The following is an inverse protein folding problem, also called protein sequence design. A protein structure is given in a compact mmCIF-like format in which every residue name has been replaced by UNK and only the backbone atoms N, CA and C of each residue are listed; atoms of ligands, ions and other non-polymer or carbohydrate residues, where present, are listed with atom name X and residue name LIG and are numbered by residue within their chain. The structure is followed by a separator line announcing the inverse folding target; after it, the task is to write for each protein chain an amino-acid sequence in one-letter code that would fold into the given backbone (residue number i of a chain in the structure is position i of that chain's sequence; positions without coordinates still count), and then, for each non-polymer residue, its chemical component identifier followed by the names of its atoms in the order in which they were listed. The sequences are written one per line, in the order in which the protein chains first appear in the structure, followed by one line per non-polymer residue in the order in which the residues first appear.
data_IF_239480838619
#
_entry.id   IF_239480838619
#
_cell.length_a   1.000
_cell.length_b   1.000
_cell.length_c   1.000
_cell.angle_alpha   90.00
_cell.angle_beta   90.00
_cell.angle_gamma   90.00
#
_symmetry.space_group_name_H-M   'P 1'
#
loop_
_entity.id
_entity.type
_entity.pdbx_description
1 polymer ?
#
# COMPACT_ATOMS: atom_id res chain seq x y z
N UNK A 1 -41.47 -3.39 13.90
CA UNK A 1 -40.40 -3.48 14.59
C UNK A 1 -40.43 -4.66 14.79
N UNK A 2 -39.19 -5.15 13.95
CA UNK A 2 -39.06 -6.35 13.84
C UNK A 2 -37.63 -6.35 14.49
N UNK A 3 -36.82 -7.29 15.23
CA UNK A 3 -35.75 -7.58 16.10
C UNK A 3 -34.50 -7.56 14.38
N UNK A 4 -33.71 -6.56 14.46
CA UNK A 4 -32.65 -6.40 13.51
C UNK A 4 -31.22 -6.76 13.79
N UNK A 5 -30.93 -8.51 14.06
CA UNK A 5 -29.37 -8.50 14.10
C UNK A 5 -28.52 -8.02 13.25
N UNK A 6 -27.27 -6.76 13.80
CA UNK A 6 -26.63 -6.87 12.94
C UNK A 6 -25.40 -7.08 13.40
N UNK A 7 -24.23 -7.47 12.71
CA UNK A 7 -22.78 -8.00 13.08
C UNK A 7 -22.31 -6.17 12.49
N UNK A 8 -21.22 -5.96 12.93
CA UNK A 8 -20.33 -4.74 13.04
C UNK A 8 -19.18 -4.78 13.16
N UNK A 9 -18.24 -4.69 12.47
CA UNK A 9 -16.65 -4.68 12.46
C UNK A 9 -16.03 -3.54 12.55
N UNK A 10 -15.36 -3.07 13.71
CA UNK A 10 -14.94 -2.07 14.00
C UNK A 10 -13.43 -2.16 13.06
N UNK A 11 -12.89 -1.17 12.35
CA UNK A 11 -12.00 -1.30 11.87
C UNK A 11 -10.70 -0.07 12.05
N UNK A 12 -9.99 -0.47 12.76
CA UNK A 12 -9.38 0.53 13.91
C UNK A 12 -8.10 0.84 12.92
N UNK A 13 -7.22 1.89 13.02
CA UNK A 13 -5.82 2.19 12.66
C UNK A 13 -4.85 1.75 13.19
N UNK A 14 -3.59 0.96 11.93
CA UNK A 14 -2.98 0.49 12.14
C UNK A 14 -1.82 0.76 12.52
N UNK A 15 -1.30 1.34 14.16
CA UNK A 15 -0.06 1.83 15.29
C UNK A 15 0.59 0.31 15.11
N UNK A 16 1.80 0.49 14.74
CA UNK A 16 2.87 -0.61 15.16
C UNK A 16 4.11 0.62 15.67
N UNK A 17 3.90 0.16 17.57
CA UNK A 17 5.05 0.87 18.06
C UNK A 17 5.48 -0.80 18.81
N UNK A 18 6.91 -0.83 17.97
CA UNK A 18 7.76 -1.87 19.11
C UNK A 18 8.14 -1.10 20.40
N UNK A 19 7.50 -1.46 21.64
CA UNK A 19 7.79 -1.35 22.87
C UNK A 19 8.76 -2.35 23.35
N UNK A 20 10.19 -2.46 23.48
CA UNK A 20 11.12 -3.18 24.45
C UNK A 20 11.37 -2.35 25.26
N UNK A 21 11.19 -3.66 26.39
CA UNK A 21 10.89 -2.99 28.35
C UNK A 21 12.25 -1.88 28.27
N UNK A 22 12.98 -1.14 27.81
CA UNK A 22 13.97 -0.19 28.63
C UNK A 22 14.14 1.01 27.39
N UNK A 23 13.20 1.73 27.31
CA UNK A 23 13.86 3.07 26.65
C UNK A 23 14.33 3.78 25.29
N UNK A 24 13.90 4.76 24.61
CA UNK A 24 14.57 5.12 23.39
C UNK A 24 15.48 5.76 23.61
N UNK A 25 16.44 4.89 22.15
CA UNK A 25 17.58 5.42 22.44
C UNK A 25 18.22 4.83 20.98
N UNK A 26 19.19 6.16 20.07
CA UNK A 26 19.92 6.54 19.20
C UNK A 26 20.28 4.88 18.42
N UNK A 27 19.98 5.51 16.67
CA UNK A 27 20.91 4.99 15.92
C UNK A 27 22.39 5.70 15.43
N UNK A 28 23.52 4.97 15.88
CA UNK A 28 24.60 5.04 14.97
C UNK A 28 25.46 3.92 14.47
N UNK A 29 26.61 3.56 13.26
CA UNK A 29 27.06 2.41 13.15
C UNK A 29 28.08 3.16 12.00
N UNK A 30 29.44 2.87 12.81
CA UNK A 30 30.08 1.65 12.45
C UNK A 30 31.16 2.05 11.05
N UNK A 31 32.32 2.71 11.53
CA UNK A 31 33.95 2.79 11.01
C UNK A 31 34.39 1.35 10.37
N UNK A 32 34.87 2.27 9.03
CA UNK A 32 36.40 2.08 8.47
C UNK A 32 37.09 0.66 7.98
N UNK A 33 37.52 0.27 6.84
CA UNK A 33 39.26 0.04 6.97
C UNK A 33 39.67 0.32 5.42
N UNK A 34 41.37 1.08 6.01
CA UNK A 34 42.12 1.39 4.87
C UNK A 34 43.09 0.32 4.10
N UNK A 35 43.71 0.89 2.92
CA UNK A 35 44.52 0.16 1.87
C UNK A 35 45.41 0.86 1.09
N UNK A 36 46.91 0.80 0.56
CA UNK A 36 47.58 1.52 0.34
C UNK A 36 47.78 1.50 -1.33
N UNK A 37 46.93 1.25 -2.27
CA UNK A 37 47.18 1.44 -3.37
C UNK A 37 46.13 1.72 -4.62
N UNK A 38 46.11 3.07 -4.68
CA UNK A 38 45.75 4.20 -5.57
C UNK A 38 43.72 4.57 -5.16
N UNK A 39 43.53 5.48 -6.11
CA UNK A 39 42.33 6.06 -5.87
C UNK A 39 41.38 5.87 -6.41
N UNK A 40 40.35 4.77 -5.99
CA UNK A 40 38.84 4.69 -6.98
C UNK A 40 37.35 5.19 -5.97
N UNK A 41 36.93 5.73 -6.69
CA UNK A 41 35.52 5.90 -6.17
C UNK A 41 34.47 5.15 -6.37
N UNK A 42 33.66 4.70 -5.15
CA UNK A 42 32.86 4.23 -4.82
C UNK A 42 31.26 4.24 -4.31
N UNK A 43 30.58 4.54 -5.17
CA UNK A 43 29.24 5.09 -5.00
C UNK A 43 28.00 3.69 -4.61
N UNK A 44 27.51 4.13 -3.32
CA UNK A 44 26.58 2.49 -3.37
C UNK A 44 25.57 3.56 -2.30
N UNK A 45 24.20 2.35 -3.42
CA UNK A 45 22.78 2.82 -2.17
C UNK A 45 22.86 1.90 -0.89
N UNK A 46 22.55 2.09 0.38
CA UNK A 46 22.49 1.43 1.20
C UNK A 46 21.25 0.02 0.76
N UNK A 47 21.43 -1.39 0.92
CA UNK A 47 20.46 -1.84 1.40
C UNK A 47 20.23 -2.51 0.10
N UNK A 48 20.63 -2.13 -0.94
CA UNK A 48 20.54 -2.72 -2.52
C UNK A 48 21.46 -3.40 -3.15
N UNK A 49 22.79 -3.64 -2.88
CA UNK A 49 23.75 -4.74 -3.28
C UNK A 49 24.39 -4.22 -4.80
N UNK A 50 24.00 -2.90 -5.23
CA UNK A 50 24.41 -2.69 -6.64
C UNK A 50 25.35 -1.17 -5.68
N UNK A 51 26.86 -1.60 -6.87
CA UNK A 51 27.79 -0.50 -6.72
C UNK A 51 28.34 -0.42 -8.14
N UNK A 52 28.56 0.83 -8.49
CA UNK A 52 29.07 1.48 -8.94
C UNK A 52 30.65 1.84 -9.65
N UNK A 53 31.71 1.75 -10.03
CA UNK A 53 33.26 1.78 -9.39
C UNK A 53 33.45 2.61 -11.08
N UNK A 54 33.94 4.09 -10.78
CA UNK A 54 34.42 4.74 -11.97
C UNK A 54 35.88 5.04 -11.60
N UNK A 55 36.49 5.51 -12.73
CA UNK A 55 38.35 5.53 -12.70
C UNK A 55 38.46 7.32 -13.39
N UNK A 56 38.94 7.94 -12.05
CA UNK A 56 38.60 9.24 -12.34
C UNK A 56 40.10 10.08 -12.98
N UNK A 57 40.67 10.30 -13.75
CA UNK A 57 41.69 11.02 -14.41
C UNK A 57 43.10 9.85 -14.73
N UNK A 58 43.85 10.52 -16.01
CA UNK A 58 44.46 10.06 -17.01
C UNK A 58 45.06 10.69 -17.62
N UNK A 59 45.30 12.01 -17.97
CA UNK A 59 45.64 12.40 -19.62
C UNK A 59 46.85 12.64 -19.69
N UNK A 60 47.08 11.53 -20.91
CA UNK A 60 48.55 11.80 -21.25
C UNK A 60 49.27 13.43 -21.80
N UNK A 61 50.53 14.04 -20.93
CA UNK A 61 50.93 14.84 -21.85
C UNK A 61 52.48 15.20 -21.12
N UNK A 62 53.04 15.19 -22.30
CA UNK A 62 54.79 15.04 -21.75
C UNK A 62 55.20 16.59 -21.73
N UNK A 63 55.93 17.18 -20.75
CA UNK A 63 56.41 18.54 -20.64
C UNK A 63 57.06 18.76 -19.47
N UNK A 64 58.32 18.59 -19.31
CA UNK A 64 59.42 19.05 -18.19
C UNK A 64 58.76 21.13 -17.84
N UNK A 65 58.85 20.95 -16.30
CA UNK A 65 59.77 21.64 -15.90
C UNK A 65 59.63 22.14 -14.19
N UNK A 66 60.56 21.68 -13.56
CA UNK A 66 60.35 21.94 -11.79
C UNK A 66 59.75 22.86 -11.22
N UNK A 67 58.63 23.05 -10.65
CA UNK A 67 58.59 23.98 -9.19
C UNK A 67 57.62 23.12 -8.84
N UNK A 68 57.80 23.83 -7.12
CA UNK A 68 57.06 22.96 -6.09
C UNK A 68 55.58 23.81 -6.21
N UNK A 69 55.02 22.88 -6.60
CA UNK A 69 53.73 23.01 -6.38
C UNK A 69 52.88 21.64 -5.18
N UNK A 70 52.32 22.65 -4.05
CA UNK A 70 51.38 21.53 -3.14
C UNK A 70 50.73 21.01 -3.97
N UNK A 71 50.71 19.79 -3.44
CA UNK A 71 49.71 18.69 -3.93
C UNK A 71 48.30 18.74 -3.13
N UNK A 72 47.40 19.60 -3.31
CA UNK A 72 46.21 19.52 -2.88
C UNK A 72 45.67 17.94 -3.26
N UNK A 73 45.97 17.39 -2.42
CA UNK A 73 45.16 16.37 -1.60
C UNK A 73 43.69 16.77 -2.26
N UNK A 74 43.15 15.74 -3.34
CA UNK A 74 41.63 15.34 -3.28
C UNK A 74 41.03 15.10 -2.16
N UNK A 75 40.44 15.12 -0.68
CA UNK A 75 40.20 14.08 -0.06
C UNK A 75 38.51 14.11 -0.31
N UNK A 76 37.73 12.74 -0.44
CA UNK A 76 36.79 12.14 -0.42
C UNK A 76 35.94 13.00 0.29
N UNK A 77 35.29 14.10 0.27
CA UNK A 77 34.39 14.23 0.90
C UNK A 77 33.24 13.14 1.17
N UNK A 78 32.79 12.65 2.43
CA UNK A 78 31.27 11.91 2.16
C UNK A 78 30.29 13.36 2.52
N UNK A 79 29.36 13.43 2.22
CA UNK A 79 28.52 14.36 1.94
C UNK A 79 26.76 13.68 2.23
N UNK A 80 26.34 13.79 3.59
CA UNK A 80 24.90 13.67 3.71
C UNK A 80 24.35 14.79 3.45
N UNK A 81 22.98 14.67 3.11
CA UNK A 81 21.92 15.35 2.93
C UNK A 81 20.55 15.09 4.04
N UNK A 82 20.69 16.52 4.72
CA UNK A 82 19.14 16.73 5.33
C UNK A 82 18.30 17.60 5.01
N UNK A 83 16.92 17.13 5.01
CA UNK A 83 15.82 18.55 5.36
C UNK A 83 15.80 19.40 6.88
N UNK A 84 15.68 20.82 7.24
CA UNK A 84 15.61 21.36 7.66
C UNK A 84 13.82 21.50 7.81
N UNK A 85 13.42 21.81 9.13
CA UNK A 85 11.87 22.38 9.17
C UNK A 85 11.05 23.25 8.39
N UNK A 86 11.92 24.12 7.94
CA UNK A 86 11.67 24.90 6.65
C UNK A 86 11.79 24.47 5.26
N UNK A 87 12.14 23.20 4.91
CA UNK A 87 12.14 22.29 4.36
C UNK A 87 13.53 22.69 3.08
N UNK A 88 14.50 23.27 3.46
CA UNK A 88 15.95 23.82 2.73
C UNK A 88 17.11 22.38 3.25
N UNK A 89 17.77 22.81 2.02
CA UNK A 89 18.49 21.38 2.37
C UNK A 89 19.86 21.33 3.32
N UNK A 90 20.00 20.81 4.10
CA UNK A 90 21.29 20.71 4.95
C UNK A 90 22.65 19.59 4.41
N UNK A 91 23.66 20.56 4.21
CA UNK A 91 24.77 19.86 3.84
C UNK A 91 26.04 19.10 4.76
N UNK A 92 25.93 18.52 5.34
CA UNK A 92 26.42 17.93 6.22
C UNK A 92 27.97 16.81 5.84
N UNK A 93 28.87 16.80 6.72
CA UNK A 93 30.28 16.09 6.34
C UNK A 93 29.42 14.90 7.14
N UNK A 94 30.62 13.95 6.86
CA UNK A 94 30.55 11.88 8.04
C UNK A 94 30.73 12.16 9.30
N UNK A 95 30.69 13.32 9.85
CA UNK A 95 31.10 13.90 11.29
C UNK A 95 29.69 14.41 11.74
N UNK A 96 28.40 15.23 10.94
CA UNK A 96 27.57 15.58 11.33
C UNK A 96 27.95 16.95 11.17
N UNK A 97 28.82 17.61 10.30
CA UNK A 97 29.13 19.19 10.98
C UNK A 97 28.51 19.61 9.07
N UNK A 98 27.89 20.97 9.26
CA UNK A 98 27.55 21.56 8.39
C UNK A 98 28.73 21.87 7.23
N UNK A 99 28.40 22.00 5.81
CA UNK A 99 29.74 21.53 4.95
C UNK A 99 30.21 23.17 4.63
N UNK A 100 31.43 23.51 4.20
CA UNK A 100 31.77 25.05 3.52
C UNK A 100 30.51 25.34 1.85
N UNK A 101 29.99 26.74 2.01
CA UNK A 101 29.38 26.79 1.05
C UNK A 101 30.02 27.09 -0.12
N UNK A 102 31.15 26.73 -0.13
CA UNK A 102 32.19 26.39 -1.93
C UNK A 102 31.70 25.34 -2.39
N UNK A 103 31.73 24.05 -0.94
CA UNK A 103 31.55 22.85 -1.38
C UNK A 103 29.83 22.33 -1.68
N UNK A 104 29.56 22.99 -1.35
CA UNK A 104 27.46 23.10 -1.13
C UNK A 104 27.49 23.44 -2.67
N UNK A 105 27.75 24.81 -3.02
CA UNK A 105 28.15 25.48 -4.62
C UNK A 105 27.85 23.76 -5.59
N UNK A 106 29.48 23.80 -5.13
CA UNK A 106 30.08 22.40 -6.26
C UNK A 106 29.16 21.59 -6.04
N UNK A 107 28.67 20.77 -5.22
CA UNK A 107 27.86 19.32 -5.03
C UNK A 107 26.05 20.12 -5.39
N UNK A 108 25.83 21.12 -5.66
CA UNK A 108 24.57 21.29 -6.17
C UNK A 108 24.57 21.60 -7.59
N UNK A 109 25.72 21.70 -8.16
CA UNK A 109 26.26 21.83 -9.68
C UNK A 109 26.54 20.35 -10.10
N UNK A 110 27.16 19.49 -9.61
CA UNK A 110 27.78 18.29 -10.07
C UNK A 110 27.40 17.39 -9.83
N UNK A 111 26.07 17.67 -8.35
CA UNK A 111 25.34 16.16 -8.26
C UNK A 111 23.83 16.78 -8.40
N UNK A 112 23.24 17.84 -8.90
CA UNK A 112 22.27 18.54 -9.19
C UNK A 112 20.95 17.19 -9.62
N UNK A 113 20.87 16.37 -10.48
CA UNK A 113 20.50 15.30 -10.90
C UNK A 113 20.16 14.72 -9.53
N UNK A 114 21.21 13.87 -8.54
CA UNK A 114 21.08 12.83 -7.60
C UNK A 114 20.23 13.70 -6.21
N UNK A 115 20.51 15.04 -6.14
CA UNK A 115 19.69 16.09 -4.84
C UNK A 115 18.25 15.93 -5.71
N UNK A 116 17.95 16.52 -6.79
CA UNK A 116 16.38 16.50 -7.29
C UNK A 116 15.52 14.79 -6.88
N UNK A 117 16.84 13.84 -6.97
CA UNK A 117 15.67 12.73 -6.98
C UNK A 117 15.77 12.15 -5.80
N UNK A 118 16.61 12.52 -4.71
CA UNK A 118 16.71 12.73 -3.56
C UNK A 118 15.34 13.69 -2.81
N UNK A 119 15.16 14.88 -3.35
CA UNK A 119 14.01 15.47 -2.43
C UNK A 119 13.26 15.39 -3.31
N UNK A 120 12.84 14.51 -4.68
CA UNK A 120 11.51 13.91 -4.97
C UNK A 120 11.08 12.56 -4.26
N UNK A 121 12.36 11.97 -3.39
CA UNK A 121 11.64 10.36 -2.84
C UNK A 121 11.52 11.08 -1.68
N UNK A 122 11.54 12.19 -1.12
CA UNK A 122 11.33 12.88 0.65
C UNK A 122 9.74 13.37 0.33
N UNK A 123 9.59 14.13 -0.95
CA UNK A 123 8.64 14.93 -0.91
C UNK A 123 7.65 13.64 -1.39
N UNK A 124 7.95 12.42 -1.90
CA UNK A 124 6.68 11.11 -2.20
C UNK A 124 6.35 10.58 -0.64
N UNK A 125 7.44 10.70 0.42
CA UNK A 125 7.25 10.38 1.49
C UNK A 125 6.17 11.34 2.36
N UNK A 126 6.46 12.32 2.16
CA UNK A 126 5.69 13.20 3.20
C UNK A 126 4.33 13.12 2.16
N UNK A 127 3.79 13.06 1.05
CA UNK A 127 2.90 12.65 0.53
C UNK A 127 2.00 11.37 0.69
N UNK A 128 3.11 10.66 1.09
CA UNK A 128 2.72 9.09 1.07
C UNK A 128 1.32 8.76 1.97
N UNK A 129 1.28 9.37 2.96
CA UNK A 129 -0.49 9.66 3.62
C UNK A 129 -1.67 10.10 2.59
N UNK A 130 -1.76 10.66 1.87
CA UNK A 130 -2.47 11.12 0.82
C UNK A 130 -2.59 10.71 -0.21
N UNK A 131 -1.47 9.99 -0.53
CA UNK A 131 -1.44 8.59 -1.23
C UNK A 131 -2.16 7.17 -1.17
N UNK A 132 -2.36 7.07 0.10
CA UNK A 132 -3.28 5.88 0.81
C UNK A 132 -4.40 6.42 0.38
N UNK A 133 -4.55 7.22 0.25
CA UNK A 133 -6.10 7.66 0.52
C UNK A 133 -6.70 7.71 -0.58
N UNK A 134 -5.88 8.15 -1.59
CA UNK A 134 -6.34 8.07 -3.40
C UNK A 134 -5.91 7.07 -3.46
N UNK A 135 -5.42 6.15 -3.65
CA UNK A 135 -5.18 5.08 -4.29
C UNK A 135 -5.50 3.83 -3.44
N UNK A 136 -6.25 3.70 -2.26
CA UNK A 136 -6.70 2.23 -2.11
C UNK A 136 -7.50 0.94 -2.85
N UNK A 137 -8.16 1.66 -3.58
CA UNK A 137 -8.66 0.94 -4.47
C UNK A 137 -7.85 0.21 -5.67
N UNK A 138 -6.97 0.69 -5.69
CA UNK A 138 -5.96 -0.23 -6.77
C UNK A 138 -5.18 -1.85 -6.32
N UNK A 139 -5.13 -1.79 -4.76
CA UNK A 139 -5.39 -3.41 -4.15
C UNK A 139 -6.17 -4.06 -4.92
N UNK A 140 -7.73 -3.37 -5.25
CA UNK A 140 -8.97 -4.31 -5.01
C UNK A 140 -8.51 -5.94 -5.95
N UNK A 141 -9.11 -6.48 -5.59
CA UNK A 141 -8.98 -8.22 -5.91
C UNK A 141 -10.20 -7.77 -7.17
N UNK A 142 -10.28 -8.80 -8.55
CA UNK A 142 -11.07 -9.22 -9.31
C UNK A 142 -11.91 -10.42 -9.12
N UNK A 143 -12.96 -10.19 -9.14
CA UNK A 143 -14.04 -11.16 -9.02
C UNK A 143 -13.46 -12.66 -8.82
N UNK A 144 -12.85 -12.39 -10.11
CA UNK A 144 -12.44 -14.06 -10.04
C UNK A 144 -11.35 -14.17 -8.99
N UNK A 145 -10.81 -13.42 -8.13
CA UNK A 145 -9.84 -13.42 -7.94
C UNK A 145 -10.04 -14.44 -6.78
N UNK A 146 -9.39 -15.55 -6.24
CA UNK A 146 -9.48 -16.50 -5.70
C UNK A 146 -8.69 -15.87 -4.32
N UNK A 147 -9.60 -15.00 -3.36
CA UNK A 147 -8.58 -14.29 -2.26
C UNK A 147 -8.81 -15.44 -1.23
N UNK A 148 -7.49 -16.23 -0.91
CA UNK A 148 -7.51 -17.22 -0.48
C UNK A 148 -7.72 -17.69 1.21
N UNK A 149 -8.99 -17.85 1.31
CA UNK A 149 -9.38 -18.09 2.63
C UNK A 149 -8.69 -19.49 2.85
N UNK A 150 -9.06 -20.51 1.70
CA UNK A 150 -8.44 -22.16 1.69
C UNK A 150 -7.29 -22.06 0.61
N UNK A 151 -6.52 -22.31 0.57
CA UNK A 151 -5.17 -22.21 -0.73
C UNK A 151 -5.66 -24.04 -1.57
N UNK A 152 -6.23 -24.10 -2.37
CA UNK A 152 -6.43 -25.58 -2.75
C UNK A 152 -5.22 -26.67 -2.69
N UNK A 153 -5.16 -27.69 -2.37
CA UNK A 153 -4.47 -28.26 -1.91
C UNK A 153 -3.39 -28.51 -2.70
N UNK A 154 -1.72 -28.46 -2.96
CA UNK A 154 -1.04 -29.15 -4.40
C UNK A 154 -0.94 -30.53 -3.80
N UNK A 155 -1.13 -31.89 -5.01
CA UNK A 155 -0.16 -32.90 -4.95
C UNK A 155 0.88 -32.76 -4.56
N UNK A 156 0.87 -33.82 -3.37
CA UNK A 156 2.39 -33.67 -3.28
C UNK A 156 3.73 -34.24 -4.33
N UNK A 157 4.65 -34.18 -4.25
CA UNK A 157 6.23 -34.75 -4.92
C UNK A 157 6.38 -36.29 -4.07
N UNK A 158 6.23 -37.14 -5.04
CA UNK A 158 6.28 -38.55 -4.51
C UNK A 158 7.63 -38.86 -5.13
N UNK A 159 8.27 -39.29 -4.10
CA UNK A 159 9.89 -39.63 -3.34
C UNK A 159 9.98 -40.57 -5.39
N UNK A 160 10.59 -41.22 -5.72
CA UNK A 160 11.15 -41.75 -6.99
C UNK A 160 12.21 -43.14 -6.10
N UNK A 161 12.17 -44.54 -6.49
CA UNK A 161 13.01 -45.29 -5.73
C UNK A 161 14.35 -45.11 -6.45
N UNK A 162 15.70 -44.71 -5.70
CA UNK A 162 16.88 -44.53 -6.33
C UNK A 162 17.50 -45.61 -6.54
N UNK A 163 18.57 -45.99 -7.05
CA UNK A 163 18.97 -47.28 -7.04
C UNK A 163 19.55 -48.13 -5.71
N UNK A 164 20.04 -47.06 -4.56
CA UNK A 164 19.67 -48.03 -3.32
C UNK A 164 18.27 -48.51 -2.81
N UNK A 165 16.96 -48.39 -3.93
CA UNK A 165 15.77 -48.96 -3.18
C UNK A 165 15.82 -49.72 -4.37
N UNK A 166 16.96 -50.30 -5.28
CA UNK A 166 16.76 -51.53 -6.19
C UNK A 166 17.05 -52.80 -5.47
N UNK A 167 18.14 -52.35 -4.34
CA UNK A 167 19.28 -53.32 -3.91
C UNK A 167 18.30 -53.41 -2.15
N UNK A 168 17.88 -52.48 -1.80
CA UNK A 168 17.39 -52.41 -0.31
C UNK A 168 16.07 -52.56 0.02
N UNK A 169 14.98 -53.42 0.00
CA UNK A 169 13.95 -53.30 0.23
C UNK A 169 13.42 -53.09 1.06
N UNK A 170 14.39 -53.04 2.43
CA UNK A 170 13.24 -51.98 3.59
C UNK A 170 13.60 -50.67 2.99
N UNK A 171 14.55 -50.09 2.35
CA UNK A 171 14.44 -48.89 1.59
C UNK A 171 13.39 -48.18 1.07
N UNK A 172 12.97 -49.11 -0.18
CA UNK A 172 11.80 -49.34 -0.80
C UNK A 172 10.17 -49.19 -0.13
N UNK A 173 10.11 -49.76 0.66
CA UNK A 173 8.96 -50.08 1.63
C UNK A 173 9.14 -48.77 2.20
N UNK A 174 10.02 -48.08 3.10
CA UNK A 174 10.11 -46.50 3.29
C UNK A 174 9.67 -45.77 2.63
N UNK A 175 10.29 -45.55 1.26
CA UNK A 175 9.89 -44.32 0.31
C UNK A 175 8.46 -44.54 -0.27
N UNK A 176 8.00 -45.96 -0.48
CA UNK A 176 6.75 -46.36 -0.59
C UNK A 176 5.40 -45.83 0.63
N UNK A 177 6.04 -46.45 1.80
CA UNK A 177 4.82 -45.76 3.26
C UNK A 177 5.17 -44.28 3.08
N UNK A 178 5.88 -43.86 2.93
CA UNK A 178 6.33 -41.96 3.08
C UNK A 178 5.04 -41.37 1.94
N UNK A 179 5.38 -42.01 0.65
CA UNK A 179 4.85 -41.35 -0.34
C UNK A 179 2.89 -41.60 -0.69
N UNK A 180 2.64 -42.89 0.31
CA UNK A 180 1.40 -43.09 0.86
C UNK A 180 0.85 -42.38 1.41
N UNK A 181 1.38 -42.26 2.73
CA UNK A 181 1.15 -40.66 3.92
C UNK A 181 1.04 -40.22 3.46
N UNK A 182 1.76 -39.51 2.63
CA UNK A 182 1.95 -38.01 1.65
C UNK A 182 0.06 -37.12 0.65
N UNK A 183 0.42 -38.84 -0.11
CA UNK A 183 -1.06 -39.01 -0.60
C UNK A 183 -2.18 -38.73 0.03
N UNK A 184 -2.08 -39.58 1.27
CA UNK A 184 -3.57 -39.92 2.33
C UNK A 184 -3.87 -38.19 3.02
N UNK A 185 -2.55 -37.67 3.39
CA UNK A 185 -2.71 -36.68 3.70
C UNK A 185 -2.79 -35.11 2.90
N UNK A 186 -2.59 -35.00 1.76
CA UNK A 186 -3.18 -34.70 0.18
C UNK A 186 -4.53 -35.02 0.16
N UNK A 187 -4.92 -35.96 0.02
CA UNK A 187 -6.43 -36.52 -0.21
C UNK A 187 -7.69 -35.69 1.41
N UNK A 188 -6.91 -36.06 2.42
CA UNK A 188 -7.76 -35.68 3.37
C UNK A 188 -7.84 -34.24 3.43
N UNK A 189 -6.68 -33.34 2.94
CA UNK A 189 -6.59 -32.06 2.89
C UNK A 189 -7.87 -31.60 1.72
N UNK A 190 -7.30 -32.57 0.55
CA UNK A 190 -8.56 -32.16 -0.54
C UNK A 190 -9.73 -31.89 -0.53
N UNK A 191 -10.45 -33.03 0.44
CA UNK A 191 -11.19 -33.24 0.95
C UNK A 191 -12.29 -32.30 1.60
N UNK A 192 -11.31 -31.58 2.32
CA UNK A 192 -11.92 -30.73 3.52
C UNK A 192 -11.71 -29.08 2.88
N UNK A 193 -10.74 -29.12 2.27
CA UNK A 193 -10.87 -28.27 1.08
C UNK A 193 -12.32 -28.06 -0.08
N UNK A 194 -12.61 -29.15 -0.29
CA UNK A 194 -14.09 -29.18 -1.13
C UNK A 194 -15.17 -28.76 -0.51
N UNK A 195 -15.21 -29.33 0.75
CA UNK A 195 -16.25 -29.51 1.61
C UNK A 195 -16.29 -28.03 2.02
N UNK A 196 -14.80 -26.58 2.54
CA UNK A 196 -15.46 -25.68 2.84
C UNK A 196 -15.46 -24.53 1.57
N UNK A 197 -15.18 -25.14 -0.03
CA UNK A 197 -15.79 -24.59 -0.84
C UNK A 197 -17.47 -24.46 -0.63
N UNK A 198 -17.61 -25.06 -0.76
CA UNK A 198 -19.18 -25.57 -0.87
C UNK A 198 -19.87 -25.23 -0.10
N UNK A 199 -19.32 -25.31 1.22
CA UNK A 199 -20.36 -24.51 2.16
C UNK A 199 -20.62 -23.07 1.91
N UNK A 200 -18.98 -22.10 1.69
CA UNK A 200 -19.48 -21.11 1.41
C UNK A 200 -20.13 -20.47 0.09
N UNK A 201 -20.26 -21.82 -0.75
CA UNK A 201 -21.55 -21.49 -1.75
C UNK A 201 -23.24 -21.89 -1.09
N UNK A 202 -23.23 -22.70 -0.09
CA UNK A 202 -24.46 -22.82 0.24
C UNK A 202 -24.99 -22.85 1.64
N UNK A 203 -24.01 -21.68 2.24
CA UNK A 203 -24.00 -21.61 4.07
C UNK A 203 -23.94 -20.07 4.14
N UNK A 204 -25.00 -19.63 4.15
CA UNK A 204 -25.02 -17.94 4.80
C UNK A 204 -23.79 -17.75 5.72
N UNK A 205 -24.12 -18.54 7.47
CA UNK A 205 -23.09 -18.04 8.23
C UNK A 205 -21.82 -18.66 7.62
N UNK A 206 -21.35 -19.19 7.22
CA UNK A 206 -19.89 -19.05 6.88
C UNK A 206 -19.69 -18.39 5.57
N UNK A 207 -20.25 -17.56 4.93
CA UNK A 207 -20.33 -16.82 4.15
C UNK A 207 -19.84 -15.51 4.61
N UNK A 208 -20.58 -15.17 5.87
CA UNK A 208 -20.78 -13.89 6.88
C UNK A 208 -18.74 -14.20 7.21
N UNK A 209 -18.90 -15.26 8.22
CA UNK A 209 -17.60 -15.47 8.63
C UNK A 209 -16.02 -14.95 7.78
N UNK A 210 -16.49 -15.84 6.79
CA UNK A 210 -15.24 -15.46 5.73
C UNK A 210 -15.08 -14.07 5.16
N UNK A 211 -16.50 -13.09 5.16
CA UNK A 211 -16.48 -11.92 4.47
C UNK A 211 -16.04 -11.12 5.49
N UNK A 212 -16.36 -11.20 6.85
CA UNK A 212 -15.86 -10.79 8.16
C UNK A 212 -14.22 -11.00 7.99
N UNK A 213 -14.19 -11.65 7.94
CA UNK A 213 -12.54 -11.92 8.65
C UNK A 213 -11.86 -11.28 7.25
N UNK A 214 -12.28 -11.75 5.81
CA UNK A 214 -11.39 -10.73 4.88
C UNK A 214 -11.31 -8.99 4.70
N UNK A 215 -12.72 -8.75 5.02
CA UNK A 215 -13.06 -7.39 5.69
C UNK A 215 -12.24 -6.72 6.94
N UNK A 216 -12.09 -7.19 8.11
CA UNK A 216 -11.41 -7.03 9.42
C UNK A 216 -9.48 -7.25 9.10
N UNK A 217 -9.13 -8.05 7.94
CA UNK A 217 -7.86 -7.93 7.33
C UNK A 217 -7.29 -6.90 6.70
N UNK A 218 -7.87 -5.78 6.34
CA UNK A 218 -7.45 -4.78 5.31
C UNK A 218 -7.05 -3.56 6.04
N UNK A 219 -6.21 -2.91 5.09
CA UNK A 219 -5.63 -1.73 6.14
C UNK A 219 -6.09 -0.74 5.56
N UNK A 220 -6.70 -0.21 6.72
CA UNK A 220 -7.43 1.07 6.24
C UNK A 220 -6.74 2.82 6.63
N UNK A 221 -6.63 3.88 5.65
CA UNK A 221 -6.07 4.90 5.87
C UNK A 221 -6.82 5.39 6.96
N UNK A 222 -8.00 5.50 7.44
CA UNK A 222 -8.96 5.84 8.70
C UNK A 222 -9.51 4.87 8.71
N UNK A 223 -10.32 5.33 10.33
CA UNK A 223 -11.49 4.65 11.02
C UNK A 223 -12.46 4.46 9.95
N UNK A 224 -12.83 3.06 9.65
CA UNK A 224 -14.33 3.14 8.62
C UNK A 224 -14.64 1.66 9.22
N UNK A 225 -16.31 1.78 9.25
CA UNK A 225 -16.85 0.89 9.77
C UNK A 225 -18.00 -0.22 8.70
N UNK A 226 -17.73 -0.93 8.88
CA UNK A 226 -18.54 -1.81 7.72
C UNK A 226 -19.40 -2.85 8.24
N UNK A 227 -20.72 -2.26 7.99
CA UNK A 227 -21.63 -3.34 8.62
C UNK A 227 -22.07 -3.82 7.49
N UNK A 228 -22.66 -5.20 7.62
CA UNK A 228 -23.25 -5.93 6.46
C UNK A 228 -24.14 -6.83 6.16
N UNK A 229 -24.74 -7.26 5.50
CA UNK A 229 -26.16 -7.75 6.09
C UNK A 229 -25.94 -9.41 4.06
N UNK A 230 -25.81 -10.30 4.32
CA UNK A 230 -26.24 -11.63 3.49
C UNK A 230 -27.42 -11.77 3.46
N UNK A 231 -28.10 -11.47 2.07
CA UNK A 231 -29.49 -11.60 1.72
C UNK A 231 -29.44 -12.76 0.45
N UNK A 232 -31.44 -12.98 0.24
CA UNK A 232 -31.66 -13.88 -0.70
C UNK A 232 -30.57 -15.06 -1.39
N UNK A 233 -30.27 -15.92 -0.06
CA UNK A 233 -29.94 -17.15 0.24
C UNK A 233 -28.47 -17.28 -0.20
N UNK A 234 -27.84 -16.01 -0.33
CA UNK A 234 -26.45 -15.54 -0.21
C UNK A 234 -26.03 -14.68 -1.78
N UNK A 235 -26.94 -14.32 -2.54
CA UNK A 235 -26.72 -13.62 -3.68
C UNK A 235 -26.85 -12.34 -3.34
N UNK A 236 -27.15 -11.58 -2.54
CA UNK A 236 -26.95 -10.50 -2.73
C UNK A 236 -26.55 -10.03 -1.32
N UNK A 237 -25.72 -9.00 -1.20
CA UNK A 237 -24.89 -8.59 -0.04
C UNK A 237 -25.69 -6.98 0.26
N UNK A 238 -25.57 -6.37 1.27
CA UNK A 238 -26.36 -5.26 1.92
C UNK A 238 -25.05 -4.60 2.38
N UNK A 239 -24.65 -3.44 2.33
CA UNK A 239 -23.40 -2.84 3.02
C UNK A 239 -23.60 -1.46 3.33
N UNK A 240 -23.75 -1.33 4.67
CA UNK A 240 -24.10 0.02 5.59
C UNK A 240 -22.11 0.64 5.75
N UNK A 241 -21.49 1.95 5.24
CA UNK A 241 -19.98 2.12 5.23
C UNK A 241 -20.15 3.72 6.26
N UNK A 242 -19.56 3.41 7.22
CA UNK A 242 -19.22 4.88 8.06
C UNK A 242 -17.96 5.43 7.42
N UNK A 243 -18.03 6.41 7.06
CA UNK A 243 -16.74 7.15 5.79
C UNK A 243 -16.55 8.22 6.93
N UNK A 244 -14.88 8.21 6.58
CA UNK A 244 -14.49 9.29 7.44
C UNK A 244 -14.67 10.60 6.97
N UNK A 245 -14.56 11.41 7.75
CA UNK A 245 -15.28 13.19 7.45
C UNK A 245 -14.46 14.21 6.43
N UNK A 246 -14.68 14.62 6.33
CA UNK A 246 -13.81 15.90 5.02
C UNK A 246 -12.73 16.51 5.54
N UNK A 247 -13.42 17.10 6.88
CA UNK A 247 -11.83 17.76 7.64
C UNK A 247 -10.56 16.70 8.18
N UNK A 248 -10.82 15.12 8.34
CA UNK A 248 -9.61 14.19 8.05
C UNK A 248 -8.81 14.43 6.84
N UNK A 249 -9.04 15.10 5.80
CA UNK A 249 -8.44 15.02 4.65
C UNK A 249 -7.28 15.78 4.85
N UNK A 250 -5.86 15.38 4.48
CA UNK A 250 -4.81 16.06 4.06
C UNK A 250 -5.14 17.64 3.76
N UNK A 251 -4.42 18.92 4.81
CA UNK A 251 -4.66 19.82 4.11
C UNK A 251 -3.86 20.92 3.29
N UNK A 252 -2.32 20.08 3.80
CA UNK A 252 -0.71 20.28 3.06
C UNK A 252 -0.13 19.49 2.25
N UNK A 253 0.28 19.33 1.01
CA UNK A 253 1.13 18.88 0.66
C UNK A 253 2.50 19.19 0.09
N UNK A 254 3.47 18.51 0.27
CA UNK A 254 4.81 19.01 -0.33
C UNK A 254 4.94 18.98 -1.68
N UNK A 255 5.88 20.10 -2.29
CA UNK A 255 6.71 19.98 -3.61
C UNK A 255 7.58 20.13 -3.92
N UNK A 256 8.57 19.48 -4.44
CA UNK A 256 9.98 19.66 -4.54
C UNK A 256 9.64 20.70 -5.70
N UNK A 257 10.77 22.28 -4.96
CA UNK A 257 11.37 23.35 -6.14
C UNK A 257 12.37 22.97 -6.22
N UNK A 258 12.71 22.83 -7.50
CA UNK A 258 13.61 22.38 -8.34
C UNK A 258 14.84 23.59 -8.49
N UNK A 259 14.41 24.47 -8.94
CA UNK A 259 14.78 25.59 -8.92
C UNK A 259 15.67 26.30 -8.10
N UNK A 260 15.16 25.91 -6.86
CA UNK A 260 15.88 26.49 -5.23
C UNK A 260 16.33 25.01 -4.36
N UNK A 261 16.10 24.16 -5.07
CA UNK A 261 16.51 22.96 -4.43
C UNK A 261 15.73 22.61 -2.71
N UNK A 262 14.81 22.77 -2.84
CA UNK A 262 14.04 22.80 -1.25
C UNK A 262 12.42 22.34 -1.55
N UNK A 263 11.83 21.47 -0.78
CA UNK A 263 11.11 21.22 -0.33
C UNK A 263 10.18 22.23 0.22
N UNK A 264 8.91 22.51 -0.18
CA UNK A 264 7.71 23.69 -0.29
C UNK A 264 6.74 22.77 -0.13
N UNK A 265 5.99 23.28 1.36
CA UNK A 265 4.85 22.52 1.65
C UNK A 265 4.14 23.72 1.80
N UNK A 266 2.93 23.51 0.82
CA UNK A 266 2.18 24.51 0.27
C UNK A 266 0.28 23.89 0.72
N UNK A 267 -0.13 25.12 1.61
CA UNK A 267 -1.55 24.77 1.54
C UNK A 267 -2.47 24.43 0.35
N UNK A 268 -3.22 23.54 0.56
CA UNK A 268 -4.37 23.08 -1.02
C UNK A 268 -5.39 23.70 -0.79
N UNK A 269 -5.95 23.75 -1.77
CA UNK A 269 -7.24 24.17 -2.29
C UNK A 269 -8.34 23.52 -1.73
N UNK A 270 -9.53 24.52 -1.38
CA UNK A 270 -10.82 23.62 -0.71
C UNK A 270 -11.36 22.95 -2.10
N UNK A 271 -11.55 23.54 -3.10
CA UNK A 271 -12.00 22.96 -4.29
C UNK A 271 -10.94 21.34 -4.39
N UNK A 272 -9.72 21.37 -4.28
CA UNK A 272 -8.56 19.76 -4.40
C UNK A 272 -9.19 18.98 -3.32
N UNK A 273 -9.11 19.47 -1.96
CA UNK A 273 -9.75 18.89 -0.70
C UNK A 273 -11.09 17.79 -0.91
N UNK A 274 -12.10 18.61 -1.59
CA UNK A 274 -13.26 18.45 -1.83
C UNK A 274 -13.09 17.14 -3.20
N UNK A 275 -12.65 17.39 -3.92
CA UNK A 275 -11.94 16.13 -5.19
C UNK A 275 -11.52 15.51 -4.41
N UNK A 276 -10.80 15.01 -3.66
CA UNK A 276 -9.94 14.41 -2.87
C UNK A 276 -10.58 13.42 -2.07
N UNK A 277 -11.44 14.38 -1.65
CA UNK A 277 -12.38 13.37 -0.70
C UNK A 277 -13.49 12.55 -1.23
N UNK A 278 -13.88 12.95 -2.54
CA UNK A 278 -14.88 12.43 -3.56
C UNK A 278 -14.34 10.76 -3.74
N UNK A 279 -13.28 11.13 -4.43
CA UNK A 279 -11.92 10.20 -4.93
C UNK A 279 -11.61 8.83 -3.57
N UNK A 280 -11.67 9.56 -2.89
CA UNK A 280 -11.37 8.44 -1.48
C UNK A 280 -12.16 7.82 -1.10
N UNK A 281 -13.59 8.61 -0.91
CA UNK A 281 -14.74 7.84 -0.08
C UNK A 281 -15.37 7.05 -1.03
N UNK A 282 -15.48 7.53 -2.79
CA UNK A 282 -15.33 6.13 -3.94
C UNK A 282 -14.83 5.19 -3.86
N UNK A 283 -12.80 5.47 -3.43
CA UNK A 283 -12.17 4.29 -3.34
C UNK A 283 -12.28 3.36 -2.56
N UNK A 284 -13.06 3.70 -1.34
CA UNK A 284 -12.93 3.08 0.36
C UNK A 284 -14.76 1.96 -0.60
N UNK A 285 -15.67 2.52 -1.20
CA UNK A 285 -16.46 1.83 -1.38
C UNK A 285 -16.42 0.50 -2.40
N UNK A 286 -15.48 1.00 -3.60
CA UNK A 286 -14.87 0.33 -4.48
C UNK A 286 -13.77 -1.43 -4.01
N UNK A 287 -13.14 -0.32 -3.22
CA UNK A 287 -12.23 -1.84 -2.38
C UNK A 287 -13.03 -2.27 -1.67
N UNK A 288 -14.63 -2.36 -0.90
CA UNK A 288 -15.13 -2.70 -0.66
C UNK A 288 -16.18 -4.10 -1.14
N UNK A 289 -16.67 -3.62 -2.30
CA UNK A 289 -17.34 -4.15 -3.11
C UNK A 289 -16.52 -5.51 -3.92
N UNK A 290 -15.04 -5.31 -4.29
CA UNK A 290 -14.06 -5.83 -4.71
C UNK A 290 -13.94 -7.02 -3.80
N UNK A 291 -13.67 -6.44 -2.44
CA UNK A 291 -13.33 -7.90 -1.50
C UNK A 291 -14.34 -8.70 -1.24
N UNK A 292 -15.87 -8.57 -1.48
CA UNK A 292 -17.29 -8.68 -0.93
C UNK A 292 -17.01 -9.90 -2.24
N UNK A 293 -17.13 -9.19 -3.14
CA UNK A 293 -17.57 -10.56 -4.86
C UNK A 293 -16.05 -11.28 -5.05
N UNK A 294 -15.14 -10.59 -4.59
CA UNK A 294 -13.94 -12.12 -5.05
C UNK A 294 -13.67 -13.33 -3.89
N UNK A 295 -14.45 -12.70 -2.55
CA UNK A 295 -14.39 -13.74 -1.59
C UNK A 295 -16.13 -14.73 -1.51
N UNK A 296 -17.23 -14.41 -1.95
CA UNK A 296 -18.13 -14.14 -2.10
C UNK A 296 -18.84 -14.63 -3.04
N UNK A 297 -18.78 -16.23 -3.93
CA UNK A 297 -18.62 -16.60 -5.51
C UNK A 297 -20.08 -16.48 -5.82
N UNK A 298 -21.16 -16.79 -4.86
CA UNK A 298 -22.32 -16.45 -5.43
C UNK A 298 -23.25 -15.64 -5.09
N UNK A 299 -22.07 -14.42 -4.44
CA UNK A 299 -23.09 -13.06 -4.70
C UNK A 299 -23.27 -12.45 -6.11
N UNK A 300 -24.60 -12.33 -6.54
CA UNK A 300 -25.13 -11.60 -7.51
C UNK A 300 -24.57 -9.97 -7.94
N UNK A 301 -25.39 -9.49 -6.25
CA UNK A 301 -25.43 -7.82 -6.43
C UNK A 301 -24.93 -7.41 -4.89
N UNK A 302 -24.03 -6.20 -4.82
CA UNK A 302 -23.91 -5.53 -3.84
C UNK A 302 -24.62 -4.63 -3.64
N UNK A 303 -25.37 -4.24 -2.90
CA UNK A 303 -25.95 -2.67 -2.10
C UNK A 303 -24.93 -2.50 -1.12
N UNK A 304 -24.07 -1.05 -1.93
CA UNK A 304 -23.52 -0.48 -0.68
C UNK A 304 -24.27 1.25 -0.06
N UNK A 305 -24.15 1.71 0.74
CA UNK A 305 -24.73 2.89 1.25
C UNK A 305 -23.91 3.11 2.32
N UNK A 306 -23.35 4.38 1.85
CA UNK A 306 -22.24 5.29 2.30
C UNK A 306 -22.47 6.37 3.43
N UNK A 307 -22.80 6.32 4.27
CA UNK A 307 -22.73 7.71 5.64
C UNK A 307 -21.41 8.32 6.05
N UNK A 308 -21.61 9.39 6.21
CA UNK A 308 -20.68 10.34 7.52
C UNK A 308 -21.35 10.93 8.29
N UNK A 309 -21.07 10.80 9.48
CA UNK A 309 -20.95 11.97 10.36
C UNK A 309 -20.76 13.52 10.33
N UNK A 310 -22.21 14.26 10.44
CA UNK A 310 -22.11 15.81 10.15
C UNK A 310 -23.08 16.41 11.01
N UNK A 311 -22.12 17.52 11.92
CA UNK A 311 -22.82 18.67 12.32
C UNK A 311 -24.02 18.84 12.13
N UNK A 312 -25.01 18.63 12.26
CA UNK A 312 -26.29 19.99 12.02
C UNK A 312 -25.73 20.82 12.44
N UNK A 313 -25.84 21.73 11.98
CA UNK A 313 -25.23 23.78 11.93
C UNK A 313 -26.21 24.27 12.99
N UNK A 314 -27.77 23.70 12.44
CA UNK A 314 -28.91 24.18 12.81
C UNK A 314 -29.50 23.79 15.00
N UNK A 315 -28.64 22.83 15.02
CA UNK A 315 -29.03 21.92 15.87
C UNK A 315 -27.91 21.69 16.93
N UNK A 316 -26.68 21.84 16.38
CA UNK A 316 -25.35 21.35 16.98
C UNK A 316 -25.41 19.93 17.05
N UNK A 317 -26.25 19.16 16.65
CA UNK A 317 -26.21 17.84 16.85
C UNK A 317 -25.87 16.70 15.50
N UNK A 318 -24.95 15.82 15.77
CA UNK A 318 -24.38 15.03 14.66
C UNK A 318 -25.17 13.47 14.38
N UNK A 319 -25.40 13.64 13.02
CA UNK A 319 -26.13 13.17 12.06
C UNK A 319 -25.67 12.54 11.04
N UNK A 320 -26.04 11.44 11.07
CA UNK A 320 -25.23 10.36 9.63
C UNK A 320 -26.25 10.76 8.84
N UNK A 321 -25.72 11.36 7.81
CA UNK A 321 -25.41 11.92 6.36
C UNK A 321 -25.43 10.69 5.65
N UNK A 322 -26.19 10.07 4.69
CA UNK A 322 -25.87 9.00 3.40
C UNK A 322 -25.55 9.86 2.58
N UNK A 323 -23.99 9.55 1.91
CA UNK A 323 -23.28 10.77 0.74
C UNK A 323 -23.88 9.86 -0.57
N UNK A 324 -23.75 8.72 -0.73
CA UNK A 324 -23.95 8.08 -1.91
C UNK A 324 -24.91 6.80 -1.34
N UNK A 325 -25.18 5.87 -2.15
CA UNK A 325 -25.56 4.68 -2.78
C UNK A 325 -25.33 3.66 -3.88
N UNK A 326 -25.16 2.69 -4.22
CA UNK A 326 -24.60 1.91 -5.22
C UNK A 326 -25.40 0.77 -5.25
N UNK A 327 -26.66 0.11 -6.64
CA UNK A 327 -26.39 -0.86 -6.75
C UNK A 327 -25.75 -1.42 -7.95
N UNK A 328 -24.51 -2.79 -7.21
CA UNK A 328 -23.94 -2.77 -8.30
C UNK A 328 -23.54 -4.86 -8.79
N UNK A 329 -23.88 -4.95 -9.70
CA UNK A 329 -24.59 -6.44 -10.37
C UNK A 329 -22.86 -6.79 -10.62
N UNK A 330 -22.36 -8.06 -10.19
CA UNK A 330 -21.52 -9.05 -10.67
C UNK A 330 -20.60 -8.60 -12.18
N UNK A 331 -22.15 -8.98 -12.95
CA UNK A 331 -21.15 -8.96 -14.29
C UNK A 331 -21.15 -7.89 -14.50
N UNK A 332 -21.41 -7.21 -14.48
CA UNK A 332 -20.75 -5.35 -14.60
C UNK A 332 -19.81 -4.96 -14.01
N UNK A 333 -19.42 -5.51 -12.76
CA UNK A 333 -18.36 -5.09 -12.14
C UNK A 333 -17.05 -6.36 -12.76
N UNK A 334 -17.30 -7.51 -13.92
CA UNK A 334 -16.22 -8.06 -14.46
C UNK A 334 -15.85 -7.10 -15.88
N UNK A 335 -16.41 -6.43 -16.07
CA UNK A 335 -16.44 -5.52 -17.41
C UNK A 335 -15.54 -4.29 -16.68
N UNK A 336 -15.05 -4.17 -15.84
CA UNK A 336 -13.61 -3.69 -15.15
C UNK A 336 -12.11 -4.31 -15.35
N UNK A 337 -11.52 -3.94 -16.03
CA UNK A 337 -9.88 -4.08 -16.40
C UNK A 337 -9.32 -3.95 -15.04
N UNK A 338 -9.30 -4.79 -14.00
CA UNK A 338 -8.45 -4.93 -12.76
C UNK A 338 -7.08 -5.13 -13.12
N UNK A 339 -6.83 -5.58 -14.24
CA UNK A 339 -5.02 -5.44 -14.59
C UNK A 339 -4.17 -3.96 -14.66
N UNK A 340 -5.68 -2.56 -14.93
CA UNK A 340 -5.00 -1.21 -15.11
C UNK A 340 -5.88 -0.61 -14.31
N UNK A 341 -5.76 -0.66 -12.70
CA UNK A 341 -6.56 0.06 -12.10
C UNK A 341 -5.82 1.46 -12.10
N UNK A 342 -4.92 1.50 -11.56
CA UNK A 342 -4.37 3.12 -12.11
C UNK A 342 -4.82 4.15 -13.30
N UNK A 343 -5.39 3.54 -14.33
CA UNK A 343 -6.02 4.33 -15.05
C UNK A 343 -7.59 4.26 -15.10
N UNK A 344 -7.92 3.64 -13.96
CA UNK A 344 -8.93 3.56 -14.06
C UNK A 344 -9.68 5.53 -12.89
N UNK A 345 -10.57 5.85 -13.40
CA UNK A 345 -10.95 7.43 -12.98
C UNK A 345 -12.04 6.55 -11.97
N UNK A 346 -11.79 6.01 -10.58
CA UNK A 346 -12.56 5.55 -9.58
C UNK A 346 -13.78 5.87 -9.31
N UNK A 347 -14.19 7.39 -9.26
CA UNK A 347 -15.37 8.13 -9.14
C UNK A 347 -16.78 8.28 -10.77
N UNK A 348 -15.70 8.53 -11.33
CA UNK A 348 -16.35 8.02 -13.07
C UNK A 348 -16.92 6.37 -12.92
N UNK A 349 -16.09 5.33 -12.59
CA UNK A 349 -16.31 4.32 -12.56
C UNK A 349 -17.85 3.86 -12.03
N UNK A 350 -18.27 4.53 -10.90
CA UNK A 350 -19.73 4.01 -10.34
C UNK A 350 -20.82 4.55 -11.22
N UNK A 351 -20.73 5.45 -12.48
CA UNK A 351 -21.89 5.74 -12.95
C UNK A 351 -22.13 4.74 -14.21
N UNK A 352 -21.15 3.64 -14.68
CA UNK A 352 -21.65 2.36 -15.22
C UNK A 352 -23.00 1.59 -14.40
N UNK A 353 -23.01 2.01 -12.99
CA UNK A 353 -23.80 1.22 -11.83
C UNK A 353 -25.02 2.14 -11.82
N UNK A 354 -25.50 1.25 -10.93
CA UNK A 354 -27.33 2.07 -10.30
C UNK A 354 -26.73 3.29 -9.40
N UNK A 355 -26.28 4.13 -9.09
CA UNK A 355 -25.62 5.19 -8.07
C UNK A 355 -26.68 6.39 -8.23
N UNK A 356 -26.92 6.54 -6.79
CA UNK A 356 -27.27 7.34 -5.71
C UNK A 356 -26.72 8.80 -5.74
N UNK A 357 -26.04 9.53 -5.74
CA UNK A 357 -25.33 10.73 -5.36
C UNK A 357 -25.68 11.64 -5.68
N UNK A 358 -25.51 13.25 -5.06
CA UNK A 358 -25.68 14.82 -5.22
C UNK A 358 -23.92 15.25 -5.33
N UNK A 359 -23.57 15.41 -6.67
CA UNK A 359 -22.49 15.88 -6.57
C UNK A 359 -21.97 17.54 -7.61
N UNK A 360 -21.66 18.64 -6.71
CA UNK A 360 -21.57 19.56 -7.39
C UNK A 360 -20.47 19.52 -8.28
N UNK A 361 -20.38 20.66 -9.74
CA UNK A 361 -19.09 20.53 -10.56
C UNK A 361 -18.07 21.66 -9.66
N UNK A 362 -17.96 21.94 -8.05
CA UNK A 362 -16.75 21.84 -7.51
C UNK A 362 -16.13 21.15 -6.34
N UNK A 363 -17.06 19.42 -6.21
CA UNK A 363 -16.92 18.44 -5.36
C UNK A 363 -18.10 18.57 -4.66
N UNK A 364 -18.58 19.39 -3.90
CA UNK A 364 -19.26 18.99 -2.48
C UNK A 364 -20.50 17.85 -3.27
N UNK A 365 -20.37 16.94 -1.79
CA UNK A 365 -21.81 16.07 -2.40
C UNK A 365 -22.52 16.14 -0.94
N UNK A 366 -23.54 16.04 -1.40
CA UNK A 366 -24.79 16.04 -0.28
C UNK A 366 -25.17 14.83 -0.06
N UNK A 367 -26.50 15.39 1.20
CA UNK A 367 -27.32 13.65 1.57
C UNK A 367 -27.97 13.92 0.49
N UNK A 368 -28.28 12.49 0.81
CA UNK A 368 -29.39 11.77 -0.42
C UNK A 368 -29.91 10.30 0.46
N UNK A 369 -30.78 9.78 -0.17
CA UNK A 369 -31.62 8.95 0.33
C UNK A 369 -30.87 7.51 -0.20
N UNK A 370 -30.98 6.86 0.93
CA UNK A 370 -30.34 5.27 0.35
C UNK A 370 -31.30 4.48 -0.67
N UNK A 371 -30.59 3.25 -1.27
CA UNK A 371 -31.24 2.56 -1.59
C UNK A 371 -32.10 1.57 -0.56
N UNK A 372 -33.42 1.15 -0.48
CA UNK A 372 -33.82 0.35 0.33
C UNK A 372 -33.07 -0.94 0.38
N UNK A 373 -32.83 -1.46 1.41
CA UNK A 373 -31.76 -2.61 2.03
C UNK A 373 -33.31 -3.63 1.64
#
# INVERSE_FOLDING_TARGET
MGFRFRKSIKIAPGVRVNVGKRGVSSISVGKTNIGKRGIYQNISIPGTGISYRTKIGGSTSRGKTRTSRSKTKKEILQVTLKLSEDGSLIFEDGKGQPLPDAVVRKAKQQQRASIEAWLEEQCHQYNANLQDFLNIHLSTPPPEGKVIVNPKPKPPRLEKPGIMAKIFEGYRKRIEEKNKAAQQKYLKALEKWKQAEESLRTNVDVMEQVLGKALSSLQWPRETIVNFEIADDGRKVLVDVDLPEIEDMPTKEAKVNRRDLRLTIQKRSQKQIRLDYLKHIHAVGFRIIGEIFAHLPTVEVVVLSAYSQRVDKRTGTIKDEYLYSVRVPRDKWREINFSNLVALDVVASFDRFEVRRKISKTGVISAIEPFEQ
#
